data_IF_998161842622
#
_entry.id   IF_998161842622
#
_cell.length_a   1.000
_cell.length_b   1.000
_cell.length_c   1.000
_cell.angle_alpha   90.00
_cell.angle_beta   90.00
_cell.angle_gamma   90.00
#
_symmetry.space_group_name_H-M   'P 1'
#
loop_
_entity.id
_entity.type
_entity.pdbx_description
1 polymer ?
#
# COMPACT_ATOMS: atom_id res chain seq x y z
N UNK A 1 6.66 -10.70 6.79
CA UNK A 1 6.45 -10.10 5.84
C UNK A 1 7.70 -9.03 6.22
N UNK A 2 8.72 -8.74 5.21
CA UNK A 2 9.78 -8.29 5.51
C UNK A 2 9.56 -6.45 5.53
N UNK A 3 10.78 -6.19 6.73
CA UNK A 3 10.41 -4.87 6.31
C UNK A 3 11.79 -4.50 5.55
N UNK A 4 11.83 -3.86 4.21
CA UNK A 4 12.47 -3.66 2.92
C UNK A 4 13.47 -2.20 3.09
N UNK A 5 14.57 -2.11 2.61
CA UNK A 5 15.27 -0.89 2.33
C UNK A 5 14.79 -0.37 0.93
N UNK A 6 14.56 0.95 0.62
CA UNK A 6 14.35 1.06 -1.26
C UNK A 6 15.43 2.29 -1.39
N UNK A 7 17.02 1.76 -1.88
CA UNK A 7 17.86 2.74 -1.79
C UNK A 7 17.55 3.95 -3.15
N UNK A 8 16.32 3.89 -3.76
CA UNK A 8 16.65 4.78 -4.83
C UNK A 8 16.73 6.13 -5.01
N UNK A 9 17.35 7.08 -5.29
CA UNK A 9 17.16 8.88 -4.85
C UNK A 9 15.89 9.15 -5.80
N UNK A 10 15.73 8.64 -7.34
CA UNK A 10 14.37 8.78 -7.70
C UNK A 10 13.22 7.60 -7.51
N UNK A 11 12.53 8.53 -6.93
CA UNK A 11 11.24 6.99 -6.43
C UNK A 11 10.42 8.03 -7.62
N UNK A 12 9.85 6.40 -8.74
CA UNK A 12 8.79 6.30 -9.12
C UNK A 12 7.40 5.37 -8.97
N UNK A 13 6.72 4.82 -9.24
CA UNK A 13 5.69 4.25 -9.70
C UNK A 13 6.58 3.04 -10.15
N UNK A 14 7.22 2.98 -11.35
CA UNK A 14 7.95 1.92 -12.37
C UNK A 14 8.72 0.97 -11.51
N UNK A 15 9.74 2.14 -10.87
CA UNK A 15 11.09 1.19 -10.14
C UNK A 15 10.71 0.58 -8.93
N UNK A 16 9.39 1.79 -7.78
CA UNK A 16 8.74 1.03 -6.72
C UNK A 16 8.18 -0.48 -7.25
N UNK A 17 7.11 -0.33 -8.22
CA UNK A 17 7.01 -1.88 -8.46
C UNK A 17 8.07 -2.87 -9.03
N UNK A 18 8.63 -2.41 -9.51
CA UNK A 18 9.80 -3.72 -10.04
C UNK A 18 10.78 -4.10 -9.04
N UNK A 19 10.72 -2.90 -7.81
CA UNK A 19 11.29 -3.24 -6.54
C UNK A 19 10.91 -4.33 -6.15
N UNK A 20 9.28 -4.40 -5.38
CA UNK A 20 8.67 -5.51 -4.78
C UNK A 20 8.21 -6.37 -5.26
N UNK A 21 8.40 -6.51 -6.66
CA UNK A 21 8.23 -7.76 -7.35
C UNK A 21 9.74 -8.21 -7.28
N UNK A 22 11.17 -8.13 -7.59
CA UNK A 22 12.47 -8.70 -7.61
C UNK A 22 12.44 -8.79 -5.88
N UNK A 23 11.85 -8.26 -5.08
CA UNK A 23 11.75 -9.26 -3.28
C UNK A 23 11.12 -10.09 -3.42
N UNK A 24 9.81 -10.62 -4.63
CA UNK A 24 9.02 -11.31 -4.10
C UNK A 24 7.90 -11.00 -3.50
N UNK A 25 7.59 -9.73 -3.49
CA UNK A 25 7.19 -9.11 -3.24
C UNK A 25 5.19 -8.75 -4.05
N UNK A 26 4.30 -8.75 -3.20
CA UNK A 26 2.90 -8.03 -4.34
C UNK A 26 3.40 -6.63 -3.99
N UNK A 27 3.31 -5.75 -5.12
CA UNK A 27 3.11 -4.58 -5.27
C UNK A 27 2.07 -3.77 -4.19
N UNK A 28 0.94 -4.36 -3.87
CA UNK A 28 -0.28 -3.65 -3.59
C UNK A 28 -0.45 -4.52 -2.20
N UNK A 29 0.34 -4.93 -1.50
CA UNK A 29 0.81 -5.58 -0.12
C UNK A 29 1.82 -4.98 0.40
N UNK A 30 2.53 -4.08 -0.37
CA UNK A 30 3.66 -2.98 0.16
C UNK A 30 2.89 -1.92 0.36
N UNK A 31 3.44 -1.26 1.80
CA UNK A 31 3.48 0.18 1.88
C UNK A 31 5.03 0.59 1.92
N UNK A 32 4.28 2.11 0.99
CA UNK A 32 5.63 3.07 1.07
C UNK A 32 5.67 3.73 2.52
N UNK A 33 6.50 3.98 3.44
CA UNK A 33 6.29 4.47 4.45
C UNK A 33 7.20 6.13 3.97
N UNK A 34 6.79 7.07 4.16
CA UNK A 34 7.64 8.03 4.25
C UNK A 34 7.68 8.97 5.25
N UNK A 35 8.11 10.43 5.02
CA UNK A 35 7.76 11.36 5.70
C UNK A 35 7.40 12.31 5.54
N UNK A 36 6.16 12.84 6.33
CA UNK A 36 5.10 13.90 6.08
C UNK A 36 4.97 15.14 6.66
N UNK A 37 5.10 16.05 6.56
CA UNK A 37 5.17 17.75 7.29
C UNK A 37 3.79 18.24 7.25
N UNK A 38 2.90 17.71 6.98
CA UNK A 38 1.36 17.99 6.57
C UNK A 38 0.70 18.31 7.69
N UNK A 39 1.02 17.53 9.18
CA UNK A 39 0.20 17.80 10.40
C UNK A 39 -1.40 16.78 10.11
N UNK A 40 -1.37 16.15 8.76
CA UNK A 40 -2.75 15.25 8.45
C UNK A 40 -2.74 14.51 9.87
N UNK A 41 -3.80 14.62 10.51
CA UNK A 41 -4.62 13.93 11.59
C UNK A 41 -4.84 12.19 11.07
N UNK A 42 -4.08 11.91 11.61
CA UNK A 42 -4.14 10.08 11.65
C UNK A 42 -5.57 9.62 11.31
N UNK A 43 -6.48 10.03 12.02
CA UNK A 43 -7.90 9.28 12.43
C UNK A 43 -8.46 9.75 11.06
N UNK A 44 -8.18 10.37 10.43
CA UNK A 44 -9.05 10.50 9.07
C UNK A 44 -8.49 9.80 7.37
N UNK A 45 -7.04 9.43 8.08
CA UNK A 45 -6.58 8.82 6.67
C UNK A 45 -6.34 7.40 6.78
N UNK A 46 -6.67 6.55 5.95
CA UNK A 46 -6.06 5.22 6.14
C UNK A 46 -5.33 4.72 5.24
N UNK A 47 -4.67 3.41 5.14
CA UNK A 47 -2.79 3.55 4.29
C UNK A 47 -3.25 3.32 2.89
N UNK A 48 -4.45 3.64 2.62
CA UNK A 48 -4.81 3.99 0.91
C UNK A 48 -5.33 5.46 0.75
N UNK A 49 -5.56 6.08 1.99
CA UNK A 49 -5.42 7.78 1.60
C UNK A 49 -4.56 8.22 0.65
N UNK A 50 -4.74 9.35 -0.45
CA UNK A 50 -3.77 10.17 -1.05
C UNK A 50 -3.74 10.92 -0.42
N UNK A 51 -1.92 10.80 0.32
CA UNK A 51 -1.85 12.54 0.85
C UNK A 51 -1.30 13.33 0.06
N UNK A 52 -1.41 14.76 0.11
CA UNK A 52 -0.74 14.99 -0.77
C UNK A 52 0.09 16.16 0.32
N UNK A 53 1.43 15.77 -0.36
CA UNK A 53 2.95 16.10 -0.07
C UNK A 53 3.21 17.76 -0.35
N UNK A 54 3.73 18.45 0.45
CA UNK A 54 4.43 19.66 -0.36
C UNK A 54 6.35 19.79 -0.39
N UNK A 55 6.59 18.62 0.24
CA UNK A 55 8.23 18.05 -0.27
C UNK A 55 8.11 17.42 -1.58
N UNK A 56 9.35 16.57 -1.31
CA UNK A 56 9.70 15.67 -2.66
C UNK A 56 9.40 14.00 -2.28
N UNK A 57 9.09 13.71 -0.80
CA UNK A 57 8.79 12.39 -0.36
C UNK A 57 7.22 12.47 -0.40
N UNK A 58 6.72 13.68 0.21
CA UNK A 58 4.96 13.27 -0.22
C UNK A 58 4.50 13.48 -1.55
N UNK A 59 5.40 14.07 -2.75
CA UNK A 59 4.89 14.39 -3.62
C UNK A 59 4.81 12.66 -4.16
N UNK A 60 6.30 11.71 -3.99
CA UNK A 60 6.31 10.44 -4.33
C UNK A 60 4.92 9.72 -3.97
N UNK A 61 4.85 10.22 -2.73
CA UNK A 61 3.81 9.47 -1.69
C UNK A 61 2.33 9.59 -2.52
N UNK A 62 2.25 10.83 -2.52
CA UNK A 62 0.82 10.83 -3.17
C UNK A 62 0.73 10.21 -4.84
N UNK A 63 1.88 10.49 -5.43
CA UNK A 63 1.86 9.73 -6.83
C UNK A 63 1.66 8.20 -6.67
N UNK A 64 2.07 7.69 -5.57
CA UNK A 64 2.15 6.31 -5.08
C UNK A 64 0.46 5.83 -4.53
N UNK A 65 -0.17 6.56 -3.90
CA UNK A 65 -1.26 6.39 -3.76
C UNK A 65 -2.32 6.76 -4.77
N UNK A 66 -2.00 7.94 -5.82
CA UNK A 66 -2.81 7.72 -7.13
C UNK A 66 -3.28 6.63 -7.90
N UNK A 67 -1.29 5.98 -7.78
CA UNK A 67 -1.48 4.69 -8.46
C UNK A 67 -2.32 3.67 -7.88
N UNK A 68 -2.75 3.58 -6.29
CA UNK A 68 -3.49 2.58 -5.27
C UNK A 68 -2.59 2.13 -4.88
N UNK A 69 -1.37 2.48 -4.73
CA UNK A 69 -0.28 1.64 -3.59
C UNK A 69 -0.61 2.51 -2.23
N UNK A 70 -0.56 1.31 -1.40
CA UNK A 70 -0.83 1.66 0.20
C UNK A 70 0.73 2.75 0.87
N UNK A 71 0.58 3.75 1.32
CA UNK A 71 1.40 4.97 1.66
C UNK A 71 1.17 5.12 3.26
N UNK A 72 2.01 5.42 4.20
CA UNK A 72 2.17 5.72 5.20
C UNK A 72 3.02 7.43 5.30
N UNK A 73 2.53 7.99 6.19
CA UNK A 73 3.35 9.47 6.26
C UNK A 73 3.72 8.81 7.93
N UNK A 74 5.00 9.72 8.21
CA UNK A 74 5.90 10.08 9.76
C UNK A 74 5.93 11.38 9.87
N UNK A 75 5.43 12.08 10.79
CA UNK A 75 6.13 13.32 11.39
C UNK A 75 7.32 13.75 11.29
N UNK A 76 7.66 14.22 10.33
CA UNK A 76 8.87 15.35 9.89
C UNK A 76 9.09 16.42 10.76
N UNK A 77 9.08 16.72 11.61
CA UNK A 77 9.19 17.65 13.27
C UNK A 77 8.75 17.61 14.04
N UNK A 78 9.40 18.07 15.33
CA UNK A 78 9.07 18.07 16.58
C UNK A 78 8.43 19.16 17.19
N UNK A 79 8.19 20.16 16.14
CA UNK A 79 7.79 21.61 16.09
C UNK A 79 6.27 21.75 16.68
N UNK A 80 5.66 21.02 17.74
CA UNK A 80 4.63 21.12 18.30
C UNK A 80 4.19 20.71 19.63
N UNK A 81 3.63 21.55 20.47
CA UNK A 81 3.21 21.10 21.79
C UNK A 81 2.89 19.80 22.25
N UNK A 82 2.11 19.08 21.04
CA UNK A 82 1.35 17.81 20.81
C UNK A 82 1.80 16.32 19.66
N UNK A 83 3.10 16.77 20.15
CA UNK A 83 4.06 15.92 18.68
C UNK A 83 4.78 14.52 18.62
N UNK A 84 4.92 14.55 20.27
CA UNK A 84 5.41 13.39 20.70
C UNK A 84 4.34 12.12 20.86
N UNK A 85 2.94 12.28 20.67
CA UNK A 85 1.77 11.70 20.58
C UNK A 85 1.83 11.21 19.11
N UNK A 86 2.59 12.38 18.02
CA UNK A 86 2.01 12.15 16.67
C UNK A 86 3.11 11.14 16.56
N UNK A 87 4.17 11.03 16.72
CA UNK A 87 5.56 9.82 16.67
C UNK A 87 4.93 8.69 16.52
N UNK A 88 4.47 8.64 17.65
CA UNK A 88 4.07 7.19 18.15
C UNK A 88 3.31 6.64 17.69
N UNK A 89 1.81 7.73 17.48
CA UNK A 89 0.67 7.36 16.42
C UNK A 89 1.09 6.74 15.46
N UNK A 90 1.70 7.33 14.06
CA UNK A 90 2.47 7.28 13.38
C UNK A 90 3.02 5.78 13.46
N UNK A 91 3.90 5.49 14.49
CA UNK A 91 4.64 4.48 14.30
C UNK A 91 3.86 3.25 14.64
N UNK A 92 3.00 3.31 15.64
CA UNK A 92 2.25 2.53 16.03
C UNK A 92 1.10 1.91 14.55
N UNK A 93 0.89 2.68 13.92
CA UNK A 93 0.43 2.70 12.25
C UNK A 93 1.00 1.91 11.50
N UNK A 94 2.32 1.86 11.21
CA UNK A 94 3.57 0.97 10.51
C UNK A 94 3.12 0.13 10.91
N UNK A 95 3.45 -0.32 12.63
CA UNK A 95 3.11 -1.78 13.49
C UNK A 95 1.85 -2.41 13.02
N UNK A 96 1.00 -1.81 13.28
CA UNK A 96 -0.26 -2.28 12.92
C UNK A 96 -0.64 -2.91 10.82
N UNK A 97 -0.14 -2.35 10.55
CA UNK A 97 0.37 -2.68 9.22
C UNK A 97 1.27 -3.55 8.87
N UNK A 98 2.35 -3.54 9.60
CA UNK A 98 3.05 -4.82 9.16
C UNK A 98 2.41 -5.79 10.71
N UNK A 99 1.75 -6.07 11.52
CA UNK A 99 1.08 -6.54 12.19
C UNK A 99 -0.14 -7.24 11.18
N UNK A 100 -0.61 -6.54 10.27
CA UNK A 100 -1.36 -6.99 9.03
C UNK A 100 -0.97 -8.07 8.16
N UNK A 101 0.33 -8.24 8.01
CA UNK A 101 0.99 -8.66 6.77
C UNK A 101 1.24 -8.24 5.31
N UNK A 102 1.49 -6.68 5.89
CA UNK A 102 2.18 -5.87 5.19
C UNK A 102 3.20 -5.64 4.80
N UNK A 103 4.02 -6.14 3.76
CA UNK A 103 5.49 -5.28 3.73
C UNK A 103 5.94 -4.35 3.57
N UNK A 104 6.77 -3.89 4.67
CA UNK A 104 6.88 -2.70 5.12
C UNK A 104 8.25 -1.98 4.21
N UNK A 105 8.10 -0.86 3.17
CA UNK A 105 9.14 -0.46 2.20
C UNK A 105 9.33 0.87 2.81
N UNK A 106 10.62 1.08 3.44
CA UNK A 106 10.95 2.45 3.55
C UNK A 106 12.47 2.95 2.68
N UNK A 107 11.68 4.16 2.51
CA UNK A 107 13.15 4.89 1.18
C UNK A 107 14.43 5.00 1.89
N UNK A 108 15.44 4.27 1.93
CA UNK A 108 16.38 4.61 2.51
C UNK A 108 17.72 5.25 1.13
N UNK A 109 18.84 5.89 2.55
CA UNK A 109 20.15 5.86 1.49
C UNK A 109 21.30 5.74 2.32
N UNK A 110 22.56 5.59 1.68
CA UNK A 110 23.53 5.29 2.33
C UNK A 110 23.75 6.31 3.28
N UNK A 111 24.28 5.06 4.45
CA UNK A 111 25.02 6.09 5.24
C UNK A 111 26.10 6.92 4.96
N UNK A 112 26.35 8.13 5.74
CA UNK A 112 27.89 9.16 5.49
C UNK A 112 28.05 9.83 4.21
N UNK A 113 27.17 9.18 3.14
CA UNK A 113 27.29 9.80 1.94
C UNK A 113 26.68 11.62 1.84
N UNK A 114 26.22 12.20 2.81
CA UNK A 114 26.04 13.64 3.09
C UNK A 114 26.64 13.92 4.30
N UNK A 115 27.61 13.67 4.83
CA UNK A 115 27.96 14.34 5.91
C UNK A 115 27.55 13.51 7.42
N UNK A 116 28.03 13.61 8.46
CA UNK A 116 28.00 12.74 9.73
C UNK A 116 26.74 13.60 10.34
N UNK A 117 25.51 13.29 9.98
CA UNK A 117 24.30 14.13 9.93
C UNK A 117 23.50 13.02 11.26
N UNK A 118 23.79 11.37 11.52
CA UNK A 118 23.70 10.97 12.16
C UNK A 118 24.70 9.65 13.07
N UNK A 119 24.62 10.20 14.53
CA UNK A 119 25.17 8.39 14.86
C UNK A 119 25.04 8.04 15.45
N UNK A 120 23.72 7.42 14.75
CA UNK A 120 23.19 6.00 14.49
C UNK A 120 22.86 5.50 12.98
N UNK A 121 22.90 4.49 12.35
CA UNK A 121 22.71 3.79 11.24
C UNK A 121 21.42 2.43 11.40
N UNK A 122 20.53 2.26 10.66
CA UNK A 122 19.93 1.17 10.79
C UNK A 122 20.84 -0.09 10.72
N UNK A 123 21.90 -0.13 10.37
CA UNK A 123 23.33 -1.56 10.21
C UNK A 123 22.61 -2.18 8.99
N UNK A 124 22.98 -3.51 8.95
CA UNK A 124 22.43 -4.31 7.79
C UNK A 124 21.08 -4.89 7.92
N UNK A 125 19.92 -4.29 7.56
CA UNK A 125 18.42 -4.51 7.45
C UNK A 125 18.75 -5.62 5.75
N UNK A 126 19.05 -5.93 5.11
CA UNK A 126 19.40 -5.89 3.91
C UNK A 126 20.43 -6.89 4.38
N UNK A 127 21.23 -8.37 4.69
CA UNK A 127 21.91 -8.76 5.15
C UNK A 127 23.29 -9.18 4.11
N UNK A 128 22.84 -8.59 2.91
CA UNK A 128 24.06 -8.89 1.41
C UNK A 128 24.64 -8.16 1.11
N UNK A 129 25.10 -6.71 0.98
CA UNK A 129 26.08 -5.89 0.93
C UNK A 129 27.29 -5.30 1.86
N UNK A 130 27.31 -5.39 3.10
CA UNK A 130 27.94 -5.25 3.90
C UNK A 130 28.25 -3.00 3.76
N UNK A 131 26.93 -2.70 3.40
CA UNK A 131 26.47 -1.43 2.86
C UNK A 131 25.60 -0.65 4.24
N UNK A 132 25.77 0.49 5.02
CA UNK A 132 25.10 0.30 6.32
C UNK A 132 24.16 1.54 5.68
N UNK A 133 22.75 1.73 5.76
CA UNK A 133 22.05 2.53 5.50
C UNK A 133 21.19 3.60 6.51
N UNK A 134 20.77 4.57 5.92
CA UNK A 134 20.30 5.28 6.98
C UNK A 134 18.61 5.68 6.18
N UNK A 135 17.39 6.03 7.17
CA UNK A 135 16.55 6.08 6.38
C UNK A 135 16.02 7.44 5.46
N UNK A 136 16.25 7.19 4.34
CA UNK A 136 15.67 9.00 3.61
C UNK A 136 14.96 9.77 3.66
N UNK A 137 14.94 10.63 5.52
CA UNK A 137 14.57 10.82 6.29
C UNK A 137 14.37 12.63 5.89
N UNK A 138 15.36 13.23 5.27
CA UNK A 138 15.65 14.60 4.94
C UNK A 138 15.56 14.96 3.79
N UNK A 139 15.11 16.00 3.48
CA UNK A 139 14.75 17.22 2.58
C UNK A 139 15.90 18.55 3.10
N UNK A 140 17.42 18.24 2.95
CA UNK A 140 17.69 19.93 2.89
C UNK A 140 17.91 20.51 4.54
N UNK A 141 17.21 20.10 5.18
CA UNK A 141 17.06 20.65 6.52
C UNK A 141 17.86 20.16 7.91
N UNK A 142 19.06 20.52 7.52
CA UNK A 142 20.25 19.65 8.55
C UNK A 142 20.11 19.62 9.97
N UNK A 143 19.25 20.72 10.93
CA UNK A 143 19.44 20.58 12.39
C UNK A 143 18.32 20.33 13.14
N UNK A 144 16.96 19.58 12.98
CA UNK A 144 15.82 19.62 13.38
C UNK A 144 15.22 18.66 14.19
N UNK A 145 15.95 17.37 12.99
CA UNK A 145 14.89 16.29 13.45
C UNK A 145 16.02 14.64 13.55
N UNK A 146 17.39 15.11 14.16
CA UNK A 146 18.02 13.56 14.67
C UNK A 146 17.60 13.19 15.70
N UNK A 147 17.01 13.62 16.88
CA UNK A 147 15.71 13.33 17.81
C UNK A 147 15.04 11.93 17.02
N UNK A 148 13.89 12.95 16.49
CA UNK A 148 13.08 11.94 15.86
C UNK A 148 13.28 10.42 14.77
N UNK A 149 14.69 10.88 14.29
CA UNK A 149 15.37 9.71 13.51
C UNK A 149 15.69 8.90 14.15
N UNK A 150 16.60 9.24 15.22
CA UNK A 150 17.00 8.50 16.59
C UNK A 150 16.18 7.30 16.61
N UNK A 151 14.83 7.98 17.27
CA UNK A 151 13.79 7.76 17.45
C UNK A 151 13.25 6.45 16.51
N UNK A 152 12.87 6.78 15.57
CA UNK A 152 12.46 5.85 14.59
C UNK A 152 13.69 4.52 14.03
N UNK A 153 14.80 4.79 14.16
CA UNK A 153 15.97 3.78 13.90
C UNK A 153 16.39 3.41 15.16
N UNK A 154 15.60 3.33 16.17
CA UNK A 154 15.48 2.87 17.32
C UNK A 154 14.46 1.42 17.35
N UNK A 155 13.06 1.86 16.62
CA UNK A 155 11.91 1.18 16.76
C UNK A 155 11.92 0.22 15.68
N UNK A 156 12.68 0.40 14.43
CA UNK A 156 12.57 -0.55 12.92
C UNK A 156 13.08 -1.43 13.19
N UNK A 157 14.66 -1.64 13.74
CA UNK A 157 15.03 -3.10 13.93
C UNK A 157 13.99 -3.93 14.82
N UNK A 158 13.39 -3.56 15.59
CA UNK A 158 12.88 -4.13 17.02
C UNK A 158 11.24 -4.91 15.88
N UNK A 159 10.57 -4.02 15.63
CA UNK A 159 9.69 -4.84 14.22
C UNK A 159 10.43 -4.99 13.08
N UNK A 160 11.29 -5.57 12.85
CA UNK A 160 12.11 -6.14 11.34
C UNK A 160 12.17 -7.69 12.41
N UNK A 161 12.58 -7.71 13.77
CA UNK A 161 12.39 -8.85 14.63
C UNK A 161 11.16 -9.36 14.99
N UNK A 162 9.47 -8.63 15.16
CA UNK A 162 8.98 -9.01 15.28
C UNK A 162 8.36 -9.49 13.68
N UNK A 163 8.73 -8.78 13.06
CA UNK A 163 8.05 -9.54 12.00
C UNK A 163 8.62 -10.64 11.30
N UNK A 164 10.27 -11.12 11.71
CA UNK A 164 10.20 -12.19 11.10
C UNK A 164 10.37 -13.17 12.03
N UNK A 165 9.78 -12.98 13.39
CA UNK A 165 9.27 -14.15 14.48
C UNK A 165 7.98 -14.32 13.69
N UNK A 166 6.76 -13.90 13.34
CA UNK A 166 5.55 -13.83 12.84
C UNK A 166 5.52 -14.49 11.33
N UNK A 167 6.71 -14.50 10.84
CA UNK A 167 6.91 -15.28 9.69
C UNK A 167 7.50 -16.85 9.81
N UNK A 168 8.28 -16.49 10.71
CA UNK A 168 8.54 -18.32 11.47
C UNK A 168 7.84 -18.93 11.95
N UNK A 169 6.48 -18.60 12.28
CA UNK A 169 5.95 -18.71 13.31
C UNK A 169 6.64 -19.59 14.98
N UNK A 170 7.16 -18.42 15.35
CA UNK A 170 7.85 -18.53 16.43
C UNK A 170 6.39 -18.53 17.36
N UNK A 171 6.82 -19.14 18.39
CA UNK A 171 5.44 -19.87 19.52
C UNK A 171 5.83 -18.66 20.37
N UNK A 172 7.01 -18.32 20.63
CA UNK A 172 7.30 -17.34 21.46
C UNK A 172 6.71 -15.36 20.96
N UNK A 173 6.40 -15.63 20.16
CA UNK A 173 6.38 -13.89 19.59
C UNK A 173 5.63 -13.09 20.48
N UNK A 174 4.65 -13.94 20.97
CA UNK A 174 3.31 -13.08 22.17
C UNK A 174 3.73 -12.64 23.37
N UNK A 175 4.98 -13.56 23.80
CA UNK A 175 5.86 -13.57 25.44
C UNK A 175 6.76 -12.20 24.88
N UNK A 176 7.39 -12.27 24.00
CA UNK A 176 8.36 -11.86 24.04
C UNK A 176 7.58 -10.29 23.16
N UNK A 177 6.73 -10.15 22.33
CA UNK A 177 5.74 -8.66 22.29
C UNK A 177 5.51 -8.02 23.91
N UNK A 178 5.34 -8.65 24.63
CA UNK A 178 4.77 -8.71 26.15
C UNK A 178 5.93 -8.28 26.86
N UNK A 179 7.19 -8.73 26.47
CA UNK A 179 8.71 -8.42 27.37
C UNK A 179 8.91 -7.10 26.79
N UNK A 180 8.97 -6.76 25.51
CA UNK A 180 9.15 -5.28 24.98
C UNK A 180 8.83 -4.28 25.37
N UNK A 181 7.30 -4.55 25.88
CA UNK A 181 5.85 -3.72 26.19
C UNK A 181 6.33 -3.55 28.04
N UNK A 182 7.61 -4.13 28.67
CA UNK A 182 7.41 -3.98 30.01
C UNK A 182 9.21 -3.97 30.42
N UNK A 183 10.02 -3.35 29.25
CA UNK A 183 11.12 -3.25 29.17
C UNK A 183 11.86 -2.55 30.08
N UNK A 184 11.36 -1.38 29.72
CA UNK A 184 10.98 -0.10 30.66
C UNK A 184 10.86 0.35 31.75
N UNK A 185 10.00 -0.71 32.37
CA UNK A 185 9.69 -0.76 33.63
C UNK A 185 10.46 -0.55 34.93
N UNK A 186 11.18 -0.69 34.65
CA UNK A 186 12.48 -0.82 36.03
C UNK A 186 13.56 0.34 35.97
N UNK A 187 13.56 1.51 35.27
CA UNK A 187 14.17 1.95 34.93
C UNK A 187 13.76 3.63 35.86
N UNK A 188 13.36 3.72 36.95
CA UNK A 188 12.90 5.01 37.85
C UNK A 188 11.55 5.68 37.24
N UNK A 189 10.78 6.02 38.43
CA UNK A 189 9.54 6.40 38.13
C UNK A 189 9.61 8.05 37.13
N UNK A 190 10.65 8.50 36.82
CA UNK A 190 10.61 9.56 35.62
C UNK A 190 10.57 9.02 34.04
N UNK A 191 10.23 7.80 33.94
CA UNK A 191 10.20 7.18 32.68
C UNK A 191 8.34 6.40 31.84
N UNK A 192 7.86 7.36 32.63
CA UNK A 192 6.43 7.06 32.77
C UNK A 192 5.84 6.54 30.74
N UNK A 193 6.17 7.41 30.25
CA UNK A 193 6.14 7.92 28.33
C UNK A 193 6.62 6.59 27.98
N UNK A 194 8.10 6.45 28.39
CA UNK A 194 8.51 5.09 27.28
C UNK A 194 7.60 3.90 27.35
N UNK A 195 7.19 3.47 28.64
CA UNK A 195 6.36 2.36 28.94
C UNK A 195 5.39 1.96 28.40
N UNK A 196 4.41 3.80 27.89
CA UNK A 196 2.86 3.73 27.81
C UNK A 196 3.13 3.35 25.71
N UNK A 197 4.82 4.16 25.43
CA UNK A 197 4.90 4.08 23.83
C UNK A 197 5.23 2.73 23.26
N UNK A 198 5.76 1.61 24.14
CA UNK A 198 6.09 0.54 24.09
C UNK A 198 4.77 -0.68 24.19
N UNK A 199 4.29 -0.41 24.63
CA UNK A 199 2.76 -1.17 25.45
C UNK A 199 1.96 -1.02 23.98
N UNK A 200 1.88 1.18 23.31
CA UNK A 200 1.03 0.90 22.18
C UNK A 200 1.70 0.64 21.04
N UNK A 201 2.85 0.84 20.69
CA UNK A 201 3.37 -0.55 19.66
C UNK A 201 3.02 -1.82 19.54
N UNK A 202 2.79 -2.52 20.47
CA UNK A 202 2.79 -3.74 21.16
C UNK A 202 1.09 -4.08 20.19
N UNK A 203 0.35 -3.53 21.52
CA UNK A 203 -1.31 -3.71 20.93
C UNK A 203 -1.46 -3.23 19.38
N UNK A 204 -0.92 -2.41 18.75
CA UNK A 204 -1.05 -1.81 17.43
C UNK A 204 -0.58 -2.69 16.62
N UNK A 205 0.82 -3.74 16.72
CA UNK A 205 0.90 -4.95 15.81
C UNK A 205 -0.41 -5.84 16.28
N UNK A 206 -0.40 -6.35 17.27
CA UNK A 206 -1.46 -7.29 17.41
C UNK A 206 -2.81 -7.16 17.19
N UNK A 207 -3.31 -5.86 16.96
CA UNK A 207 -4.79 -5.32 16.72
C UNK A 207 -4.81 -5.84 14.81
N UNK A 208 -3.09 -5.12 14.39
CA UNK A 208 -3.24 -5.96 12.87
C UNK A 208 -3.50 -7.43 12.67
N UNK A 209 -2.71 -7.85 13.18
CA UNK A 209 -2.76 -9.37 13.36
C UNK A 209 -4.13 -9.96 13.43
N UNK A 210 -4.69 -9.49 14.44
CA UNK A 210 -6.13 -9.91 14.96
C UNK A 210 -7.29 -9.94 14.13
N UNK A 211 -6.69 -8.14 13.43
CA UNK A 211 -8.43 -7.54 12.60
C UNK A 211 -7.82 -7.05 11.34
N UNK A 212 -7.26 -8.28 10.11
CA UNK A 212 -6.75 -7.70 8.80
C UNK A 212 -7.71 -7.09 8.18
N UNK A 213 -8.75 -7.47 8.35
CA UNK A 213 -10.27 -7.07 7.47
C UNK A 213 -10.40 -5.31 8.26
N UNK A 214 -9.23 -4.49 9.09
CA UNK A 214 -9.71 -2.83 9.33
C UNK A 214 -10.01 -2.29 8.31
N UNK A 215 -11.20 -1.47 7.86
CA UNK A 215 -11.20 -0.56 6.89
C UNK A 215 -10.21 0.46 7.07
N UNK A 216 -9.41 0.52 7.98
CA UNK A 216 -7.82 1.64 7.90
C UNK A 216 -7.02 0.69 6.89
N UNK A 217 -6.99 -0.14 7.23
CA UNK A 217 -6.07 -1.62 6.36
C UNK A 217 -6.66 -1.38 5.08
N UNK A 218 -7.98 -1.26 4.36
CA UNK A 218 -8.21 -1.65 3.61
C UNK A 218 -8.19 -0.59 2.19
N UNK A 219 -7.76 -0.68 0.89
CA UNK A 219 -8.28 0.09 -0.46
C UNK A 219 -9.53 0.29 0.04
N UNK A 220 -9.73 1.96 -0.70
CA UNK A 220 -11.35 2.38 -0.30
C UNK A 220 -12.18 1.40 -1.47
N UNK A 221 -13.30 0.59 -0.80
CA UNK A 221 -13.85 -0.19 -1.20
C UNK A 221 -14.34 0.39 -2.93
N UNK A 222 -13.96 0.06 -3.86
CA UNK A 222 -14.03 0.49 -5.33
C UNK A 222 -15.63 0.73 -5.23
N UNK A 223 -15.94 2.09 -5.28
CA UNK A 223 -17.42 2.43 -5.23
C UNK A 223 -18.38 1.87 -6.29
N UNK A 224 -17.47 1.12 -7.47
CA UNK A 224 -18.11 0.06 -8.43
C UNK A 224 -17.37 -1.03 -7.99
N UNK A 225 -18.44 -1.96 -7.47
CA UNK A 225 -17.95 -3.28 -7.53
C UNK A 225 -17.61 -3.79 -8.99
N UNK A 226 -16.44 -5.71 -9.33
CA UNK A 226 -16.76 -5.84 -10.50
C UNK A 226 -18.03 -6.21 -11.21
N UNK A 227 -18.61 -6.31 -10.25
CA UNK A 227 -20.37 -7.16 -10.13
C UNK A 227 -21.12 -6.17 -10.56
N UNK A 228 -20.98 -4.82 -10.51
CA UNK A 228 -22.05 -3.83 -10.69
C UNK A 228 -21.18 -3.14 -11.78
N UNK A 229 -20.22 -3.10 -12.29
CA UNK A 229 -19.57 -3.00 -13.41
C UNK A 229 -19.96 -4.18 -14.43
N UNK A 230 -20.22 -5.37 -14.16
CA UNK A 230 -20.55 -6.59 -15.15
C UNK A 230 -22.47 -6.87 -14.97
N UNK A 231 -23.25 -5.83 -13.97
CA UNK A 231 -24.35 -5.75 -14.00
C UNK A 231 -24.88 -4.55 -14.76
N UNK A 232 -23.96 -3.56 -14.64
CA UNK A 232 -24.11 -2.11 -15.93
C UNK A 232 -24.02 -2.81 -17.08
N UNK A 233 -23.06 -3.45 -17.11
CA UNK A 233 -22.40 -3.88 -19.02
C UNK A 233 -23.80 -4.77 -19.00
N UNK A 234 -24.11 -5.37 -18.73
CA UNK A 234 -25.10 -6.60 -19.19
C UNK A 234 -26.41 -6.26 -19.35
N UNK A 235 -26.58 -4.93 -18.19
CA UNK A 235 -28.02 -4.24 -18.50
C UNK A 235 -27.81 -3.53 -19.97
N UNK A 236 -26.99 -2.92 -20.50
CA UNK A 236 -26.83 -1.87 -21.71
C UNK A 236 -26.80 -2.93 -22.67
N UNK A 237 -25.96 -4.30 -22.83
CA UNK A 237 -25.82 -5.09 -23.43
C UNK A 237 -27.68 -5.57 -23.63
N UNK A 238 -28.45 -5.92 -23.11
CA UNK A 238 -29.74 -6.88 -22.82
C UNK A 238 -30.39 -5.52 -23.21
N UNK A 239 -30.68 -4.43 -22.87
CA UNK A 239 -31.30 -3.27 -23.39
C UNK A 239 -31.10 -2.94 -25.20
N UNK A 240 -29.48 -3.10 -25.44
CA UNK A 240 -29.33 -2.85 -27.15
C UNK A 240 -29.30 -4.19 -27.70
N UNK A 241 -29.50 -5.43 -27.18
CA UNK A 241 -30.03 -6.49 -28.30
C UNK A 241 -31.56 -6.81 -28.32
N UNK A 242 -32.40 -6.06 -26.95
CA UNK A 242 -33.94 -5.77 -27.54
C UNK A 242 -34.25 -4.73 -28.77
N UNK A 243 -33.65 -3.68 -28.26
CA UNK A 243 -33.66 -2.48 -29.35
C UNK A 243 -33.18 -3.09 -31.01
N UNK A 244 -32.28 -3.56 -31.19
CA UNK A 244 -31.89 -4.46 -32.39
C UNK A 244 -32.85 -5.37 -32.82
N UNK A 245 -33.54 -6.39 -32.07
CA UNK A 245 -34.67 -6.93 -32.53
C UNK A 245 -35.79 -6.40 -32.84
N UNK A 246 -36.04 -4.69 -31.89
CA UNK A 246 -37.75 -4.27 -32.35
C UNK A 246 -37.54 -3.57 -33.69
N UNK A 247 -35.89 -2.81 -34.16
CA UNK A 247 -35.35 -2.29 -35.41
C UNK A 247 -35.94 -3.44 -35.96
N UNK A 248 -35.30 -4.53 -36.19
CA UNK A 248 -35.09 -5.78 -37.11
C UNK A 248 -36.54 -6.69 -37.11
N UNK A 249 -37.34 -6.34 -36.66
CA UNK A 249 -39.06 -6.77 -36.38
C UNK A 249 -39.38 -5.63 -37.63
N UNK A 250 -39.43 -4.39 -37.07
CA UNK A 250 -39.56 -3.25 -37.96
C UNK A 250 -39.36 -3.29 -39.45
N UNK A 251 -37.81 -3.56 -39.40
CA UNK A 251 -37.46 -3.96 -40.57
C UNK A 251 -38.15 -4.75 -41.88
N UNK A 252 -38.23 -6.14 -41.16
CA UNK A 252 -38.77 -7.05 -41.37
C UNK A 252 -40.31 -7.21 -42.17
N UNK A 253 -41.03 -6.12 -41.56
CA UNK A 253 -42.35 -6.04 -41.20
C UNK A 253 -42.54 -4.68 -42.74
N UNK A 254 -41.14 -4.41 -43.41
CA UNK A 254 -41.71 -3.43 -44.39
C UNK A 254 -42.13 -2.11 -44.42
N UNK A 255 -42.05 -1.59 -43.01
CA UNK A 255 -42.56 -0.49 -42.49
C UNK A 255 -41.52 0.75 -42.36
N UNK A 256 -40.56 0.43 -42.33
CA UNK A 256 -39.49 1.62 -42.29
C UNK A 256 -38.32 1.86 -43.70
N UNK A 257 -39.08 1.12 -45.21
CA UNK A 257 -38.54 1.33 -46.12
C UNK A 257 -39.60 2.50 -46.96
N UNK A 258 -40.58 3.18 -46.09
CA UNK A 258 -41.39 4.16 -46.79
C UNK A 258 -40.93 5.46 -46.17
N UNK A 259 -40.79 5.42 -45.06
CA UNK A 259 -40.52 6.73 -44.07
C UNK A 259 -39.27 7.16 -43.60
N UNK A 260 -38.45 6.76 -43.51
CA UNK A 260 -36.73 7.37 -43.14
C UNK A 260 -35.57 6.95 -43.55
N UNK A 261 -34.77 7.13 -44.39
CA UNK A 261 -33.36 6.84 -44.55
C UNK A 261 -32.89 7.46 -43.75
N UNK A 262 -32.09 8.15 -42.72
CA UNK A 262 -31.74 8.63 -41.71
C UNK A 262 -31.55 7.49 -40.58
N UNK A 263 -32.43 6.87 -40.35
CA UNK A 263 -32.86 5.64 -38.97
C UNK A 263 -32.00 4.23 -39.68
N UNK A 264 -31.44 4.71 -40.44
CA UNK A 264 -30.45 2.97 -41.03
C UNK A 264 -29.41 3.89 -40.43
N UNK A 265 -28.91 4.42 -40.67
CA UNK A 265 -27.59 5.25 -40.59
C UNK A 265 -27.59 5.18 -38.86
N UNK A 266 -28.30 5.40 -38.32
CA UNK A 266 -28.57 5.65 -36.58
C UNK A 266 -28.06 3.81 -36.27
N UNK A 267 -29.07 3.22 -37.05
CA UNK A 267 -29.29 1.87 -36.92
C UNK A 267 -28.11 1.02 -36.75
N UNK A 268 -27.11 1.71 -38.06
CA UNK A 268 -26.15 1.08 -38.40
C UNK A 268 -24.73 1.60 -37.42
N UNK A 269 -24.85 2.79 -36.44
CA UNK A 269 -23.59 3.28 -36.57
C UNK A 269 -23.87 2.90 -34.28
N UNK A 270 -25.66 2.76 -34.07
CA UNK A 270 -25.38 1.78 -32.93
C UNK A 270 -24.97 1.04 -33.22
N UNK A 271 -24.74 -0.48 -34.13
CA UNK A 271 -24.14 -1.98 -34.00
C UNK A 271 -23.20 -1.81 -33.63
N UNK A 272 -22.33 -0.95 -34.73
CA UNK A 272 -20.81 -0.77 -34.95
C UNK A 272 -20.42 -0.57 -33.06
N UNK A 273 -20.91 0.93 -32.58
CA UNK A 273 -20.74 0.83 -31.48
C UNK A 273 -20.89 -0.06 -30.25
N UNK A 274 -21.84 -1.16 -30.33
CA UNK A 274 -22.02 -2.41 -28.94
C UNK A 274 -21.43 -3.09 -29.50
N UNK A 275 -20.46 -3.51 -30.72
CA UNK A 275 -19.50 -4.25 -30.87
C UNK A 275 -18.19 -4.11 -30.72
N UNK A 276 -18.05 -2.55 -30.54
CA UNK A 276 -16.65 -1.90 -30.08
C UNK A 276 -16.96 -1.93 -28.85
N UNK A 277 -17.90 -2.05 -27.86
CA UNK A 277 -18.06 -2.14 -26.24
C UNK A 277 -17.87 -3.30 -25.80
N UNK A 278 -18.30 -4.55 -26.37
CA UNK A 278 -18.37 -5.64 -26.47
C UNK A 278 -16.74 -6.64 -26.53
N UNK A 279 -16.13 -5.67 -27.40
CA UNK A 279 -14.70 -6.49 -27.74
C UNK A 279 -14.24 -5.65 -26.56
N UNK A 280 -14.23 -4.64 -26.22
CA UNK A 280 -13.85 -3.91 -24.50
C UNK A 280 -13.97 -4.54 -23.32
N UNK A 281 -15.08 -4.91 -22.84
CA UNK A 281 -15.57 -6.01 -21.96
C UNK A 281 -14.95 -7.05 -22.46
N UNK A 282 -15.16 -7.83 -22.99
CA UNK A 282 -14.18 -9.26 -23.25
C UNK A 282 -12.92 -9.62 -22.96
N UNK A 283 -12.05 -8.29 -23.58
CA UNK A 283 -10.74 -7.66 -23.47
C UNK A 283 -10.30 -7.65 -21.43
N UNK A 284 -11.21 -6.83 -21.13
CA UNK A 284 -11.25 -6.68 -19.50
C UNK A 284 -11.45 -7.72 -18.48
N UNK A 285 -12.69 -8.47 -19.03
CA UNK A 285 -13.23 -9.83 -18.80
C UNK A 285 -11.59 -10.96 -18.61
N UNK A 286 -10.81 -11.04 -19.46
CA UNK A 286 -10.21 -11.61 -19.55
C UNK A 286 -9.10 -11.61 -18.93
N UNK A 287 -8.63 -10.20 -18.89
CA UNK A 287 -7.33 -9.93 -18.27
C UNK A 287 -7.64 -9.83 -16.98
N UNK A 288 -8.81 -9.50 -16.01
CA UNK A 288 -9.08 -9.95 -14.87
C UNK A 288 -9.06 -11.53 -14.78
N UNK A 289 -9.29 -12.12 -15.46
CA UNK A 289 -9.15 -13.60 -14.85
C UNK A 289 -7.64 -13.81 -14.74
N UNK A 290 -6.76 -13.52 -16.14
CA UNK A 290 -5.62 -13.55 -15.84
C UNK A 290 -5.07 -13.35 -14.72
N UNK A 291 -5.37 -12.55 -13.93
CA UNK A 291 -4.89 -12.04 -12.49
C UNK A 291 -5.27 -12.36 -11.32
N UNK A 292 -6.04 -13.68 -11.59
CA UNK A 292 -6.78 -14.48 -10.50
C UNK A 292 -6.73 -16.06 -10.01
N UNK A 293 -5.72 -16.07 -11.59
CA UNK A 293 -5.55 -17.36 -11.75
C UNK A 293 -4.81 -17.91 -10.48
N UNK A 294 -4.62 -18.11 -9.25
CA UNK A 294 -3.91 -18.97 -8.51
C UNK A 294 -2.18 -19.45 -9.40
N UNK A 295 -1.15 -19.00 -8.82
CA UNK A 295 -0.17 -19.52 -9.69
C UNK A 295 0.24 -21.12 -8.91
N UNK A 296 -0.22 -21.98 -10.24
CA UNK A 296 0.02 -23.44 -10.09
C UNK A 296 1.80 -23.40 -10.05
N UNK A 297 2.25 -23.52 -8.91
CA UNK A 297 3.36 -23.94 -9.12
C UNK A 297 3.61 -25.63 -9.16
N UNK A 298 4.26 -25.83 -10.23
CA UNK A 298 4.66 -27.25 -11.02
C UNK A 298 5.55 -27.35 -10.12
N UNK A 299 4.93 -28.61 -9.28
CA UNK A 299 5.78 -29.22 -8.12
C UNK A 299 7.02 -30.10 -9.00
N UNK A 300 8.18 -29.29 -9.35
CA UNK A 300 9.21 -29.74 -9.49
C UNK A 300 9.45 -31.32 -8.63
N UNK A 301 9.12 -32.06 -8.94
CA UNK A 301 9.82 -33.90 -8.71
C UNK A 301 10.91 -33.59 -8.26
N UNK A 302 11.12 -33.86 -7.13
CA UNK A 302 13.16 -33.70 -6.81
C UNK A 302 13.09 -35.07 -7.53
N UNK A 303 14.32 -35.23 -8.69
CA UNK A 303 14.89 -36.37 -8.65
C UNK A 303 15.18 -37.43 -7.74
N UNK A 304 14.64 -38.84 -7.73
CA UNK A 304 15.18 -39.78 -6.30
C UNK A 304 16.61 -40.18 -6.54
N UNK A 305 17.26 -39.84 -5.49
CA UNK A 305 18.63 -40.66 -5.24
C UNK A 305 19.91 -39.90 -5.59
#
# INVERSE_FOLDING_TARGET
>A
MPVFLFPEENITVENYTKFCLEKEQNPKRCVFVFLDDSNQNPAKHTLFSIKKGNDDLGKIAQTLGEAGFATLGLPASPDGEDEEDYSEVAMAAVWRAAGAGYTIIFPARIHCSKGDIFAEHLGRLDNTSGTEYELNFWDKKESSNEILADYYLSLVPKLVSFTTMRDNQDRNLEQKLGEFATEDKELDAESEDEYYQNAILKDAFLHGKNSPQDKWLQPPAAWFSPSLLLAIGSGIFGAAGAATVVIGALALAKVITILCPPLILVAAGAAALTIGIAGIGFFAHKHTQARNQPLQFEQASAPAM
#
